data_IF_312445021598
#
_entry.id   IF_312445021598
#
_cell.length_a   1.000
_cell.length_b   1.000
_cell.length_c   1.000
_cell.angle_alpha   90.00
_cell.angle_beta   90.00
_cell.angle_gamma   90.00
#
_symmetry.space_group_name_H-M   'P 1'
#
loop_
_entity.id
_entity.type
_entity.pdbx_description
1 polymer ?
#
# COMPACT_ATOMS: atom_id res chain seq x y z
N UNK A 1 21.89 19.29 11.75
CA UNK A 1 21.08 20.49 12.23
C UNK A 1 19.63 20.14 11.86
N UNK A 2 18.97 19.90 10.16
CA UNK A 2 17.50 20.45 10.06
C UNK A 2 16.39 19.31 10.77
N UNK A 3 17.36 18.33 10.96
CA UNK A 3 16.48 16.71 11.57
C UNK A 3 15.87 16.98 13.03
N UNK A 4 17.41 17.20 13.85
CA UNK A 4 17.24 17.34 15.41
C UNK A 4 16.16 18.88 15.68
N UNK A 5 15.87 20.30 14.46
CA UNK A 5 15.24 20.78 14.65
C UNK A 5 13.71 20.61 14.63
N UNK A 6 13.54 19.74 14.09
CA UNK A 6 12.41 19.03 13.44
C UNK A 6 11.64 18.28 14.83
N UNK A 7 12.63 17.53 15.40
CA UNK A 7 12.12 16.46 16.25
C UNK A 7 11.90 17.01 17.41
N UNK A 8 11.92 18.71 17.53
CA UNK A 8 11.58 19.13 18.83
C UNK A 8 10.17 19.38 18.74
N UNK A 9 9.10 19.18 17.17
CA UNK A 9 8.11 19.27 17.03
C UNK A 9 7.37 18.53 16.11
N UNK A 10 7.82 17.74 15.73
CA UNK A 10 7.34 16.01 15.20
C UNK A 10 8.01 15.17 15.88
N UNK A 11 6.68 14.06 15.98
CA UNK A 11 7.51 12.60 16.20
C UNK A 11 8.00 11.86 15.35
N UNK A 12 7.81 11.83 14.26
CA UNK A 12 8.19 10.92 13.24
C UNK A 12 9.61 11.52 11.99
N UNK A 13 10.26 11.99 12.46
CA UNK A 13 11.50 12.41 12.08
C UNK A 13 12.69 11.60 11.66
N UNK A 14 12.53 11.05 10.53
CA UNK A 14 13.32 9.81 9.92
C UNK A 14 14.60 10.68 8.69
N UNK A 15 15.96 9.81 8.46
CA UNK A 15 16.27 10.04 7.53
C UNK A 15 15.71 10.47 6.28
N UNK A 16 16.23 11.19 5.42
CA UNK A 16 15.75 11.10 4.05
C UNK A 16 15.75 9.63 2.92
N UNK A 17 14.95 9.15 2.63
CA UNK A 17 14.49 7.75 2.81
C UNK A 17 15.72 7.99 1.04
N UNK A 18 16.18 6.93 0.91
CA UNK A 18 17.17 6.85 -0.81
C UNK A 18 18.52 7.18 -0.36
N UNK A 19 19.48 7.54 -1.89
CA UNK A 19 20.58 7.87 -1.24
C UNK A 19 20.72 9.17 -2.57
N UNK A 20 21.80 10.10 -2.15
CA UNK A 20 22.44 11.02 -2.75
C UNK A 20 22.84 10.64 -4.00
N UNK A 21 22.02 10.63 -5.25
CA UNK A 21 22.83 10.47 -6.34
C UNK A 21 23.55 11.74 -7.25
N UNK A 22 23.68 12.74 -6.85
CA UNK A 22 24.45 13.68 -6.76
C UNK A 22 25.75 13.24 -7.46
N UNK A 23 26.25 12.43 -6.58
CA UNK A 23 28.01 11.99 -6.89
C UNK A 23 28.19 11.42 -8.67
N UNK A 24 26.89 10.99 -8.69
CA UNK A 24 26.62 10.37 -10.09
C UNK A 24 26.54 11.24 -11.37
N UNK A 25 25.65 12.48 -10.88
CA UNK A 25 25.38 13.20 -11.58
C UNK A 25 26.68 14.44 -12.00
N UNK A 26 27.28 14.10 -11.14
CA UNK A 26 28.58 14.95 -11.10
C UNK A 26 29.89 14.08 -12.08
N UNK A 27 29.67 12.88 -11.89
CA UNK A 27 30.75 12.40 -13.28
C UNK A 27 30.98 10.78 -12.62
N UNK A 28 30.87 10.43 -11.06
CA UNK A 28 31.44 9.38 -10.37
C UNK A 28 30.77 8.05 -11.40
N UNK A 29 31.08 7.26 -11.23
CA UNK A 29 30.23 5.76 -11.94
C UNK A 29 29.01 5.44 -11.30
N UNK A 30 27.59 4.91 -11.91
CA UNK A 30 27.55 4.75 -11.12
C UNK A 30 27.05 3.09 -10.87
N UNK A 31 26.39 3.05 -9.55
CA UNK A 31 26.43 1.69 -9.29
C UNK A 31 25.34 0.93 -10.11
N UNK A 32 26.05 -0.26 -11.13
CA UNK A 32 24.85 -0.86 -12.24
C UNK A 32 24.56 -1.93 -11.57
N UNK A 33 24.80 -3.13 -10.12
CA UNK A 33 24.23 -3.78 -9.04
C UNK A 33 23.49 -3.47 -8.35
N UNK A 34 23.22 -2.20 -8.20
CA UNK A 34 22.42 -1.22 -7.13
C UNK A 34 20.77 -1.93 -7.60
N UNK A 35 20.44 -2.37 -6.32
CA UNK A 35 18.91 -3.04 -6.09
C UNK A 35 18.22 -1.47 -6.10
N UNK A 36 17.05 -1.61 -6.39
CA UNK A 36 16.08 -0.70 -6.58
C UNK A 36 14.70 -0.80 -5.71
N UNK A 37 14.33 -1.01 -4.85
CA UNK A 37 12.99 -0.86 -3.68
C UNK A 37 12.51 -0.05 -4.03
N UNK A 38 11.14 -0.06 -4.25
CA UNK A 38 9.72 0.72 -4.62
C UNK A 38 8.50 -0.41 -3.78
N UNK A 39 7.40 0.81 -3.32
CA UNK A 39 6.96 0.68 -2.07
C UNK A 39 5.44 1.38 -2.11
N UNK A 40 4.18 0.87 -2.27
CA UNK A 40 2.82 1.76 -2.30
C UNK A 40 2.65 1.07 -0.98
N UNK A 41 2.48 1.90 0.03
CA UNK A 41 1.54 1.61 1.05
C UNK A 41 0.34 2.61 1.32
N UNK A 42 -0.41 2.91 0.52
CA UNK A 42 -1.23 3.58 0.20
C UNK A 42 -2.41 3.28 0.00
N UNK A 43 -3.39 3.04 0.81
CA UNK A 43 -4.94 2.75 0.58
C UNK A 43 -5.63 3.73 -0.19
N UNK A 44 -5.12 3.82 -1.86
CA UNK A 44 -5.62 4.46 -2.55
C UNK A 44 -6.93 5.11 -2.61
N UNK A 45 -7.56 3.81 -2.84
CA UNK A 45 -8.60 3.19 -2.63
C UNK A 45 -10.08 3.70 -1.67
N UNK A 46 -9.01 3.33 -0.49
CA UNK A 46 -9.96 3.92 0.80
C UNK A 46 -9.49 5.08 1.28
N UNK A 47 -9.42 6.09 0.65
CA UNK A 47 -9.72 7.75 1.15
C UNK A 47 -10.37 7.97 1.76
N UNK A 48 -9.38 8.72 3.04
CA UNK A 48 -10.11 8.94 4.32
C UNK A 48 -11.64 9.31 4.95
N UNK A 49 -12.06 9.85 3.53
CA UNK A 49 -13.87 9.75 3.13
C UNK A 49 -13.55 9.32 2.00
N UNK A 50 -14.45 8.24 1.09
CA UNK A 50 -14.95 7.60 0.23
C UNK A 50 -15.36 8.72 -0.67
N UNK A 51 -15.63 9.65 -0.61
CA UNK A 51 -15.45 11.59 -1.11
C UNK A 51 -14.79 11.52 -2.35
N UNK A 52 -15.51 11.66 -4.01
CA UNK A 52 -15.06 11.90 -4.86
C UNK A 52 -14.36 13.25 -4.57
N UNK A 53 -12.97 13.83 -5.72
CA UNK A 53 -12.93 15.02 -5.50
C UNK A 53 -13.78 16.18 -5.76
N UNK A 54 -15.20 15.97 -6.43
CA UNK A 54 -15.96 16.99 -6.38
C UNK A 54 -17.37 16.63 -5.00
N UNK A 55 -17.10 15.75 -4.47
CA UNK A 55 -17.87 16.13 -2.88
C UNK A 55 -17.02 16.71 -2.30
N UNK A 56 -15.64 16.64 -2.24
CA UNK A 56 -14.98 17.45 -1.31
C UNK A 56 -14.73 18.86 -1.37
N UNK A 57 -15.44 19.22 -2.83
CA UNK A 57 -15.28 20.86 -3.57
C UNK A 57 -16.79 21.40 -2.93
N UNK A 58 -17.50 20.48 -2.64
CA UNK A 58 -18.95 20.43 -1.98
C UNK A 58 -19.24 20.86 -0.44
N UNK A 59 -18.07 21.00 0.56
CA UNK A 59 -18.45 20.89 1.82
C UNK A 59 -18.16 19.70 2.35
N UNK A 60 -19.10 18.43 1.53
CA UNK A 60 -19.49 17.36 2.38
C UNK A 60 -18.26 16.18 2.52
N UNK A 61 -17.59 16.71 3.60
CA UNK A 61 -16.60 16.10 4.72
C UNK A 61 -16.76 14.86 5.22
N UNK A 62 -18.39 14.61 5.94
CA UNK A 62 -18.91 13.37 6.09
C UNK A 62 -19.97 12.93 5.46
N UNK A 63 -20.00 11.94 5.13
CA UNK A 63 -20.46 10.36 4.49
C UNK A 63 -20.96 11.23 2.74
N UNK A 64 -20.66 11.39 1.70
CA UNK A 64 -20.64 11.78 0.74
C UNK A 64 -21.72 10.34 -0.35
N UNK A 65 -22.76 11.18 -0.51
CA UNK A 65 -24.09 10.62 -1.40
C UNK A 65 -23.36 9.60 -2.05
N UNK A 66 -23.94 8.39 -1.61
CA UNK A 66 -23.60 6.70 -2.32
C UNK A 66 -23.27 7.00 -3.72
N UNK A 67 -23.81 7.68 -4.89
CA UNK A 67 -23.24 7.56 -6.01
C UNK A 67 -21.84 8.30 -6.21
N UNK A 68 -21.43 8.75 -5.77
CA UNK A 68 -20.09 9.97 -5.25
C UNK A 68 -19.09 8.79 -4.77
N UNK A 69 -19.19 7.98 -4.03
CA UNK A 69 -18.69 6.82 -3.64
C UNK A 69 -17.48 6.35 -4.09
N UNK A 70 -16.18 6.35 -3.70
CA UNK A 70 -15.10 5.44 -4.49
C UNK A 70 -15.39 4.00 -3.95
N UNK A 71 -15.91 3.08 -4.92
CA UNK A 71 -16.12 1.99 -4.40
C UNK A 71 -14.29 0.93 -4.33
N UNK A 72 -14.25 0.46 -3.37
CA UNK A 72 -13.00 -0.47 -2.60
C UNK A 72 -13.25 -1.73 -3.89
N UNK A 73 -13.02 -2.28 -5.00
CA UNK A 73 -13.07 -3.87 -5.45
C UNK A 73 -13.05 -4.67 -4.42
N UNK A 74 -13.86 -5.35 -3.71
CA UNK A 74 -13.86 -6.08 -3.18
C UNK A 74 -12.68 -7.40 -3.05
N UNK A 75 -12.16 -7.68 -2.22
CA UNK A 75 -10.66 -8.33 -1.69
C UNK A 75 -10.01 -8.14 -2.56
N UNK A 76 -9.27 -7.06 -2.96
CA UNK A 76 -8.27 -6.70 -3.15
C UNK A 76 -6.76 -6.12 -2.56
N UNK A 77 -6.14 -6.55 -2.26
CA UNK A 77 -4.61 -5.83 -1.15
C UNK A 77 -4.61 -4.66 -2.20
N UNK A 78 -4.81 -3.84 -1.31
CA UNK A 78 -3.63 -1.85 -1.50
C UNK A 78 -2.61 -2.05 -1.62
N UNK A 79 -1.86 -2.58 -1.00
CA UNK A 79 -0.50 -2.40 -0.63
C UNK A 79 0.18 -3.09 -2.18
N UNK A 80 1.50 -2.82 -1.92
CA UNK A 80 2.63 -3.11 -3.38
C UNK A 80 4.11 -2.80 -2.69
N UNK A 81 4.85 -3.90 -2.82
CA UNK A 81 6.33 -3.60 -3.01
C UNK A 81 6.99 -4.97 -4.27
N UNK A 82 8.53 -3.56 -4.80
CA UNK A 82 9.12 -4.26 -5.67
C UNK A 82 10.22 -3.85 -5.57
N UNK A 83 10.75 -4.77 -5.95
CA UNK A 83 12.71 -5.34 -6.62
C UNK A 83 12.83 -5.22 -7.86
N UNK A 84 13.95 -4.27 -7.90
CA UNK A 84 14.63 -4.25 -9.49
C UNK A 84 15.87 -4.29 -9.34
N UNK A 85 16.36 -5.39 -9.58
CA UNK A 85 18.01 -5.51 -9.78
C UNK A 85 18.24 -6.89 -10.78
N UNK A 86 19.73 -6.66 -11.14
CA UNK A 86 20.69 -7.64 -12.02
C UNK A 86 21.25 -9.02 -10.34
N UNK A 87 21.06 -9.87 -11.38
CA UNK A 87 21.12 -10.70 -10.90
C UNK A 87 22.05 -11.92 -11.75
N UNK A 88 23.47 -12.26 -10.95
CA UNK A 88 24.62 -13.13 -11.99
C UNK A 88 23.69 -14.63 -12.14
N UNK A 89 24.38 -15.22 -12.45
CA UNK A 89 23.97 -17.09 -12.44
C UNK A 89 24.97 -17.65 -11.16
N UNK A 90 26.11 -16.86 -10.70
CA UNK A 90 26.54 -16.64 -9.24
C UNK A 90 25.50 -16.41 -8.05
N UNK A 91 24.84 -15.64 -7.97
CA UNK A 91 23.91 -15.30 -7.10
C UNK A 91 22.58 -16.36 -6.72
N UNK A 92 22.43 -16.57 -7.87
CA UNK A 92 21.44 -17.92 -8.14
C UNK A 92 21.08 -18.25 -9.18
N UNK A 93 21.02 -19.88 -9.60
CA UNK A 93 20.63 -20.30 -10.79
C UNK A 93 19.03 -20.04 -11.69
N UNK A 94 19.58 -19.09 -12.91
CA UNK A 94 18.56 -18.87 -13.77
C UNK A 94 18.55 -16.71 -13.35
N UNK A 95 19.59 -16.73 -12.89
CA UNK A 95 19.89 -15.22 -12.96
C UNK A 95 20.24 -14.48 -14.75
N UNK A 96 21.19 -15.19 -14.69
CA UNK A 96 21.92 -15.17 -16.06
C UNK A 96 22.58 -13.74 -16.40
N UNK A 97 22.86 -12.87 -15.45
CA UNK A 97 23.29 -11.09 -15.53
C UNK A 97 21.81 -10.71 -15.77
N UNK A 98 20.82 -10.80 -15.48
CA UNK A 98 19.73 -9.89 -15.99
C UNK A 98 18.93 -9.43 -15.60
N UNK A 99 18.51 -8.11 -15.77
CA UNK A 99 17.84 -7.76 -14.77
C UNK A 99 16.57 -8.31 -14.09
N UNK A 100 16.25 -7.97 -12.97
CA UNK A 100 14.70 -8.97 -12.47
C UNK A 100 14.03 -8.01 -11.72
N UNK A 101 12.55 -8.15 -12.23
CA UNK A 101 11.56 -7.32 -11.40
C UNK A 101 10.60 -8.45 -10.79
N UNK A 102 11.04 -8.40 -9.29
CA UNK A 102 9.96 -9.01 -8.31
C UNK A 102 8.52 -8.21 -7.93
N UNK A 103 7.85 -8.65 -7.92
CA UNK A 103 6.70 -7.47 -7.44
C UNK A 103 5.67 -8.62 -6.41
N UNK A 104 5.27 -7.86 -5.29
CA UNK A 104 4.23 -8.76 -4.57
C UNK A 104 3.26 -7.60 -3.85
N UNK A 105 1.81 -7.93 -4.62
CA UNK A 105 0.87 -7.90 -3.86
C UNK A 105 0.30 -8.14 -2.82
N UNK A 106 0.46 -7.38 -1.31
CA UNK A 106 -0.10 -8.28 -0.16
C UNK A 106 -0.83 -7.26 0.60
N UNK A 107 -1.59 -7.99 1.48
CA UNK A 107 -2.65 -7.34 2.49
C UNK A 107 -1.78 -6.92 3.70
N UNK A 108 -1.93 -6.08 4.34
CA UNK A 108 -1.21 -5.59 5.82
C UNK A 108 -2.16 -5.05 6.79
N UNK A 109 -2.76 -6.22 7.62
CA UNK A 109 -3.57 -5.98 8.78
C UNK A 109 -3.34 -4.86 9.72
N UNK A 110 -2.21 -3.90 9.83
CA UNK A 110 -2.10 -2.97 10.55
C UNK A 110 -2.48 -1.68 9.79
N UNK A 111 -3.17 -2.01 8.53
CA UNK A 111 -3.59 -0.66 8.03
C UNK A 111 -4.73 -1.19 7.83
N UNK A 112 -5.66 -2.05 8.04
CA UNK A 112 -6.83 -2.45 8.52
C UNK A 112 -7.72 -1.42 8.58
N UNK A 113 -8.92 -1.26 8.10
CA UNK A 113 -10.16 0.08 8.77
C UNK A 113 -10.13 -0.22 10.44
N UNK A 114 -10.19 -1.63 10.93
CA UNK A 114 -9.56 -1.84 12.28
C UNK A 114 -8.42 -2.63 12.44
N UNK A 115 -7.35 -1.75 12.60
CA UNK A 115 -6.08 -2.75 12.14
C UNK A 115 -6.29 -3.96 13.07
N UNK A 116 -5.66 -5.40 12.66
CA UNK A 116 -5.52 -6.25 12.88
C UNK A 116 -6.87 -7.29 13.61
N UNK A 117 -7.77 -6.49 13.12
CA UNK A 117 -9.31 -6.73 14.04
C UNK A 117 -10.22 -7.52 12.77
N UNK A 118 -10.51 -6.57 11.62
CA UNK A 118 -11.21 -6.42 10.46
C UNK A 118 -11.01 -5.08 9.58
N UNK A 119 -11.12 -5.59 7.89
CA UNK A 119 -11.07 -4.77 7.15
C UNK A 119 -12.31 -4.14 6.12
N UNK A 120 -12.76 -2.98 6.20
CA UNK A 120 -13.97 -3.04 5.19
C UNK A 120 -13.80 -3.04 3.56
N UNK A 121 -14.18 -4.27 3.38
CA UNK A 121 -14.19 -4.97 1.60
C UNK A 121 -14.42 -4.92 0.85
N UNK A 122 -15.77 -4.14 1.56
CA UNK A 122 -17.17 -3.65 0.40
C UNK A 122 -18.00 -2.50 1.15
N UNK A 123 -18.49 -1.55 0.44
CA UNK A 123 -19.36 0.04 0.75
C UNK A 123 -20.30 -0.45 -0.13
N UNK A 124 -21.05 -1.16 -0.62
CA UNK A 124 -21.98 -1.18 -1.67
C UNK A 124 -23.50 -1.16 -1.36
N UNK A 125 -24.56 -1.12 -2.11
CA UNK A 125 -26.23 -1.31 -2.24
C UNK A 125 -26.16 -1.79 -1.38
N UNK A 126 -25.57 -2.96 -0.68
CA UNK A 126 -26.02 -4.08 0.21
C UNK A 126 -25.32 -4.13 1.78
N UNK A 127 -24.63 -2.58 1.65
CA UNK A 127 -24.02 -2.47 3.33
C UNK A 127 -22.72 -2.24 3.54
N UNK A 128 -22.11 -2.69 4.44
CA UNK A 128 -20.83 -2.86 4.95
C UNK A 128 -20.45 -4.66 4.89
N UNK A 129 -19.64 -4.29 4.51
CA UNK A 129 -18.54 -5.87 4.71
C UNK A 129 -17.77 -5.93 4.91
N UNK A 130 -17.35 -6.45 6.13
CA UNK A 130 -15.70 -6.73 6.53
C UNK A 130 -15.14 -8.20 6.44
N UNK A 131 -14.04 -8.06 6.07
CA UNK A 131 -13.17 -9.43 6.35
C UNK A 131 -12.12 -9.74 7.78
N UNK A 132 -11.87 -10.67 8.28
CA UNK A 132 -11.52 -10.60 9.20
C UNK A 132 -10.16 -11.35 9.39
N UNK A 133 -9.52 -12.15 7.96
CA UNK A 133 -8.25 -13.16 7.70
C UNK A 133 -8.00 -11.99 6.69
N UNK A 134 -6.21 -12.03 6.62
CA UNK A 134 -5.78 -11.14 5.85
C UNK A 134 -5.75 -12.09 4.24
N UNK A 135 -5.40 -11.60 3.28
CA UNK A 135 -5.39 -11.85 2.08
C UNK A 135 -3.95 -12.29 1.74
N UNK A 136 -3.54 -13.50 0.88
CA UNK A 136 -2.28 -14.17 0.59
C UNK A 136 -1.95 -13.05 -0.76
N UNK A 137 -0.34 -13.36 -0.14
CA UNK A 137 0.45 -12.54 -1.19
C UNK A 137 0.42 -13.37 -2.75
N UNK A 138 0.07 -12.03 -3.44
CA UNK A 138 0.36 -12.60 -4.86
C UNK A 138 1.69 -12.00 -5.78
N UNK A 139 2.10 -12.80 -6.26
CA UNK A 139 3.56 -12.25 -6.91
C UNK A 139 3.31 -12.35 -7.84
N UNK A 140 4.26 -11.37 -8.68
CA UNK A 140 4.63 -11.11 -10.28
C UNK A 140 6.39 -11.05 -10.51
N UNK A 141 7.26 -11.88 -11.77
CA UNK A 141 8.10 -11.79 -11.79
C UNK A 141 8.52 -11.39 -13.26
N UNK A 142 9.52 -10.62 -13.85
CA UNK A 142 9.50 -10.07 -15.18
C UNK A 142 11.19 -10.14 -15.50
N UNK A 143 11.40 -10.71 -16.22
CA UNK A 143 13.00 -10.37 -16.90
C UNK A 143 13.33 -9.25 -17.71
N UNK A 144 13.26 -7.94 -17.60
CA UNK A 144 13.08 -6.55 -18.11
C UNK A 144 14.64 -6.92 -19.36
N UNK A 145 15.31 -7.74 -18.62
CA UNK A 145 16.35 -7.71 -19.92
C UNK A 145 16.12 -8.56 -21.46
N UNK A 146 15.06 -9.51 -21.12
CA UNK A 146 14.49 -10.31 -22.01
C UNK A 146 13.01 -9.42 -22.17
N UNK A 147 11.90 -9.13 -21.52
CA UNK A 147 10.90 -8.87 -21.43
C UNK A 147 11.29 -7.25 -21.18
N UNK A 148 11.83 -5.91 -21.43
CA UNK A 148 11.61 -4.58 -21.13
C UNK A 148 10.29 -3.97 -20.78
N UNK A 149 9.06 -4.91 -21.53
CA UNK A 149 7.60 -4.33 -21.60
C UNK A 149 7.10 -4.70 -20.24
N UNK A 150 7.35 -5.68 -19.86
CA UNK A 150 6.91 -6.67 -18.44
C UNK A 150 5.26 -7.56 -19.47
N UNK A 151 5.58 -7.86 -20.54
CA UNK A 151 4.91 -8.68 -21.05
C UNK A 151 4.55 -10.11 -20.27
N UNK A 152 5.15 -10.78 -20.17
CA UNK A 152 5.46 -12.18 -19.85
C UNK A 152 5.69 -12.21 -17.82
N UNK A 153 4.71 -12.25 -17.00
CA UNK A 153 4.97 -13.24 -15.72
C UNK A 153 5.88 -14.34 -15.69
N UNK A 154 6.91 -14.71 -14.95
CA UNK A 154 7.10 -15.52 -15.15
C UNK A 154 7.19 -16.44 -13.78
N UNK A 155 6.59 -15.75 -12.94
CA UNK A 155 6.33 -16.25 -11.39
C UNK A 155 6.07 -17.88 -11.38
N UNK A 156 5.03 -18.12 -12.15
CA UNK A 156 5.10 -19.52 -11.50
C UNK A 156 5.95 -20.74 -12.76
N UNK A 157 7.17 -20.21 -13.26
CA UNK A 157 8.06 -20.65 -13.76
C UNK A 157 8.60 -21.69 -13.17
N UNK A 158 8.70 -22.89 -13.34
CA UNK A 158 9.35 -24.02 -12.14
C UNK A 158 10.71 -24.09 -12.52
N UNK A 159 11.17 -23.95 -13.25
CA UNK A 159 13.01 -23.79 -13.17
C UNK A 159 13.64 -22.02 -12.60
N UNK A 160 12.74 -21.41 -12.40
CA UNK A 160 12.71 -20.17 -11.39
C UNK A 160 12.99 -20.30 -10.11
N UNK A 161 12.83 -21.48 -9.49
CA UNK A 161 12.96 -21.58 -8.21
C UNK A 161 13.76 -20.71 -7.38
N UNK A 162 14.84 -21.35 -7.66
CA UNK A 162 16.12 -20.30 -6.69
C UNK A 162 16.24 -19.03 -6.72
N UNK A 163 15.98 -18.60 -7.87
CA UNK A 163 15.69 -17.04 -8.33
C UNK A 163 14.60 -16.64 -7.60
N UNK A 164 13.72 -16.95 -7.73
CA UNK A 164 12.22 -16.72 -6.91
C UNK A 164 12.65 -16.56 -5.18
N UNK A 165 13.36 -17.65 -4.89
CA UNK A 165 14.14 -17.75 -3.45
C UNK A 165 15.19 -16.78 -2.86
N UNK A 166 16.18 -16.39 -3.51
CA UNK A 166 17.27 -15.41 -3.92
C UNK A 166 16.51 -14.04 -3.60
N UNK A 167 15.84 -13.85 -4.69
CA UNK A 167 15.00 -12.21 -5.47
C UNK A 167 13.40 -11.83 -3.60
N UNK A 168 13.01 -13.04 -3.15
CA UNK A 168 12.32 -12.53 -1.81
C UNK A 168 13.18 -12.32 -0.99
N UNK A 169 14.21 -12.81 -0.44
CA UNK A 169 15.36 -12.74 0.25
C UNK A 169 15.66 -11.13 0.25
N UNK A 170 15.97 -10.88 -0.82
CA UNK A 170 16.67 -9.25 -1.18
C UNK A 170 15.80 -8.44 -1.10
N UNK A 171 14.49 -9.04 -1.46
CA UNK A 171 13.27 -7.70 -1.09
C UNK A 171 13.17 -7.68 0.49
N UNK A 172 13.06 -8.38 0.64
CA UNK A 172 13.25 -8.77 2.58
C UNK A 172 14.04 -7.69 3.05
N UNK A 173 15.44 -7.81 3.06
CA UNK A 173 16.77 -7.08 3.32
C UNK A 173 16.48 -6.03 2.81
N UNK A 174 15.76 -5.00 1.80
CA UNK A 174 15.98 -3.86 0.86
C UNK A 174 14.71 -3.49 1.29
N UNK A 175 13.74 -4.04 2.01
CA UNK A 175 12.54 -3.47 2.56
C UNK A 175 13.30 -2.92 3.94
N UNK A 176 14.03 -4.03 4.94
CA UNK A 176 14.21 -3.60 6.64
C UNK A 176 15.35 -2.39 6.16
N UNK A 177 16.24 -1.99 5.21
CA UNK A 177 16.84 -0.86 5.33
C UNK A 177 16.19 -0.04 4.60
N UNK A 178 15.32 0.14 3.98
CA UNK A 178 14.64 1.30 3.56
C UNK A 178 13.31 2.29 3.80
N UNK A 179 12.88 0.76 5.13
CA UNK A 179 11.80 1.20 5.41
C UNK A 179 11.90 1.47 7.37
N UNK A 180 12.28 2.70 7.97
CA UNK A 180 12.43 2.75 9.12
C UNK A 180 11.49 1.91 9.42
N UNK A 181 11.62 1.91 10.58
CA UNK A 181 10.69 1.46 12.45
C UNK A 181 10.07 2.98 12.50
N UNK A 182 8.32 3.24 12.83
CA UNK A 182 8.23 4.04 13.32
C UNK A 182 8.88 4.21 14.75
N UNK A 183 8.88 5.90 15.55
CA UNK A 183 9.12 6.42 16.07
C UNK A 183 8.16 5.62 17.27
N UNK A 184 7.01 6.37 17.01
CA UNK A 184 5.53 6.11 17.52
C UNK A 184 4.93 5.25 16.59
N UNK A 185 4.13 4.18 17.53
CA UNK A 185 3.39 3.22 16.99
C UNK A 185 2.08 4.14 16.37
N UNK A 186 1.24 3.89 15.61
CA UNK A 186 0.25 4.40 15.15
C UNK A 186 -0.83 4.75 15.82
N UNK A 187 -1.19 5.74 15.99
CA UNK A 187 -2.53 6.35 16.56
C UNK A 187 -3.99 6.49 16.38
N UNK A 188 -3.85 4.94 16.43
CA UNK A 188 -5.13 4.21 15.69
C UNK A 188 -6.20 4.55 16.21
N UNK A 189 -7.19 6.17 15.95
CA UNK A 189 -8.30 6.19 16.85
C UNK A 189 -9.03 5.15 16.65
N UNK A 190 -9.48 4.46 17.85
CA UNK A 190 -10.78 3.94 18.11
C UNK A 190 -11.83 5.09 17.17
N UNK A 191 -12.09 4.58 16.09
CA UNK A 191 -13.83 4.73 15.19
C UNK A 191 -14.82 4.32 16.08
N UNK A 192 -15.21 5.53 16.64
CA UNK A 192 -16.45 5.27 17.45
C UNK A 192 -17.71 5.16 16.51
N UNK A 193 -18.77 4.21 16.46
CA UNK A 193 -19.38 3.58 15.56
C UNK A 193 -20.55 4.87 15.29
N UNK A 194 -20.71 5.66 14.19
CA UNK A 194 -21.49 6.58 14.36
C UNK A 194 -23.15 6.48 15.47
N UNK A 195 -23.15 7.25 16.07
CA UNK A 195 -24.35 7.21 16.66
C UNK A 195 -25.30 7.35 16.20
N UNK A 196 -26.14 6.35 16.18
CA UNK A 196 -27.46 5.71 16.04
C UNK A 196 -28.39 6.68 16.62
N UNK A 197 -29.06 7.95 16.37
CA UNK A 197 -29.49 8.68 16.68
C UNK A 197 -30.09 9.77 15.63
N UNK A 198 -30.70 8.77 14.46
CA UNK A 198 -31.62 8.92 13.46
C UNK A 198 -32.87 8.61 13.86
N UNK A 199 -33.27 9.18 15.37
CA UNK A 199 -34.62 9.47 15.89
C UNK A 199 -35.57 10.12 15.76
N UNK A 200 -35.15 10.98 14.60
CA UNK A 200 -35.83 12.67 14.25
C UNK A 200 -36.75 12.44 12.95
N UNK A 201 -36.51 11.29 12.34
CA UNK A 201 -37.59 11.70 11.24
C UNK A 201 -38.76 10.79 11.69
N UNK A 202 -39.11 9.37 11.71
CA UNK A 202 -39.54 8.48 12.38
C UNK A 202 -41.45 9.20 12.96
N UNK A 203 -40.61 10.16 14.00
CA UNK A 203 -41.31 11.12 14.81
C UNK A 203 -42.11 12.02 14.11
N UNK A 204 -41.55 12.75 13.32
CA UNK A 204 -42.18 13.43 12.64
C UNK A 204 -43.10 13.67 11.45
N UNK A 205 -43.16 12.03 11.42
CA UNK A 205 -44.30 11.66 10.50
C UNK A 205 -45.41 11.00 11.13
N UNK A 206 -45.32 10.41 11.90
CA UNK A 206 -46.57 10.21 12.71
C UNK A 206 -47.50 11.27 13.21
N UNK A 207 -46.86 12.20 13.56
CA UNK A 207 -47.24 13.53 14.01
C UNK A 207 -47.89 14.07 13.52
N UNK A 208 -48.34 14.23 12.35
CA UNK A 208 -49.01 14.47 11.18
C UNK A 208 -50.51 13.90 10.49
N UNK A 209 -50.78 12.59 11.42
CA UNK A 209 -51.92 11.94 11.17
C UNK A 209 -52.76 11.85 12.65
N UNK A 210 -53.02 12.93 13.24
CA UNK A 210 -53.74 12.50 14.63
C UNK A 210 -54.15 14.55 14.12
N UNK A 211 -54.99 14.45 13.82
CA UNK A 211 -56.23 15.59 13.93
C UNK A 211 -56.53 15.72 13.06
#
# INVERSE_FOLDING_TARGET
>A
MVAAALAESFSEVHPLPGRDLMPVVDGASADEGRAIYLMTRDNVLEGDTGASLLSRQLGHIVNPPAPLRIKVPAHVAANFEGLVVRVDDTDAAGGAGHLWKLVRTFDDPATWTEPGVRHLATNGMGGDAYRTDPLDDQWELYDLTADPIEAYNRWTDPQLHELRQHLRMLLKQQRAVSVPERNQPWPYAHRLPPSGASNGLVRRVLGRFVR
#
